data_IF_652341262107
#
_entry.id   IF_652341262107
#
_cell.length_a   1.000
_cell.length_b   1.000
_cell.length_c   1.000
_cell.angle_alpha   90.00
_cell.angle_beta   90.00
_cell.angle_gamma   90.00
#
_symmetry.space_group_name_H-M   'P 1'
#
loop_
_entity.id
_entity.type
_entity.pdbx_description
1 polymer ?
#
# COMPACT_ATOMS: atom_id res chain seq x y z
N UNK A 1 -13.08 7.77 -17.55
CA UNK A 1 -13.28 8.34 -16.37
C UNK A 1 -11.30 7.52 -16.04
N UNK A 2 -10.33 8.07 -15.03
CA UNK A 2 -9.70 7.53 -14.77
C UNK A 2 -10.00 6.41 -13.51
N UNK A 3 -9.06 5.75 -13.71
CA UNK A 3 -9.02 4.59 -12.45
C UNK A 3 -9.01 5.26 -11.11
N UNK A 4 -9.37 5.22 -10.08
CA UNK A 4 -8.89 5.80 -8.60
C UNK A 4 -7.68 5.02 -8.21
N UNK A 5 -6.56 6.13 -8.08
CA UNK A 5 -5.37 5.58 -7.27
C UNK A 5 -5.42 5.37 -6.21
N UNK A 6 -4.83 3.97 -5.76
CA UNK A 6 -4.81 3.36 -4.07
C UNK A 6 -3.32 3.52 -3.90
N UNK A 7 -3.08 3.72 -2.56
CA UNK A 7 -2.12 3.18 -1.66
C UNK A 7 -2.43 2.11 -0.58
N UNK A 8 -2.16 1.11 -0.46
CA UNK A 8 -2.23 0.19 0.48
C UNK A 8 -1.11 -0.26 1.04
N UNK A 9 -1.29 0.49 2.41
CA UNK A 9 -0.50 0.32 3.63
C UNK A 9 -0.78 -1.03 4.72
N UNK A 10 0.56 -2.18 4.18
CA UNK A 10 -0.19 -3.36 5.05
C UNK A 10 -0.87 -4.36 4.12
N UNK A 11 -0.63 -4.64 2.64
CA UNK A 11 -1.05 -4.89 1.24
C UNK A 11 -1.05 -6.57 1.67
N UNK A 12 -0.34 -7.11 2.48
CA UNK A 12 0.15 -8.72 2.88
C UNK A 12 -0.66 -8.77 4.03
N UNK A 13 -1.25 -8.64 5.03
CA UNK A 13 -2.14 -8.79 5.91
C UNK A 13 -3.43 -9.25 5.53
N UNK A 14 -4.23 -9.56 6.58
CA UNK A 14 -5.54 -10.21 6.18
C UNK A 14 -6.78 -8.95 5.57
N UNK A 15 -6.69 -7.91 5.72
CA UNK A 15 -7.39 -6.57 5.81
C UNK A 15 -6.33 -6.29 3.48
N UNK A 16 -5.57 -6.13 3.74
CA UNK A 16 -4.83 -5.96 2.36
C UNK A 16 -5.11 -6.97 1.51
N UNK A 17 -5.34 -8.11 1.79
CA UNK A 17 -5.58 -9.29 0.60
C UNK A 17 -7.24 -9.35 0.29
N UNK A 18 -7.73 -8.84 1.15
CA UNK A 18 -9.42 -8.47 1.20
C UNK A 18 -9.15 -7.30 0.18
N UNK A 19 -8.78 -5.94 0.53
CA UNK A 19 -8.81 -4.97 -0.57
C UNK A 19 -8.39 -5.54 -1.94
N UNK A 20 -7.32 -6.25 -2.09
CA UNK A 20 -6.66 -6.13 -3.32
C UNK A 20 -7.50 -7.78 -3.97
N UNK A 21 -8.34 -8.49 -3.20
CA UNK A 21 -9.82 -9.07 -3.77
C UNK A 21 -10.86 -8.59 -4.90
N UNK A 22 -10.84 -7.17 -3.93
CA UNK A 22 -12.23 -6.34 -4.11
C UNK A 22 -11.18 -5.78 -5.85
N UNK A 23 -10.00 -5.11 -5.63
CA UNK A 23 -9.41 -4.05 -6.69
C UNK A 23 -9.43 -5.04 -8.13
N UNK A 24 -8.87 -6.43 -7.77
CA UNK A 24 -8.83 -7.27 -9.22
C UNK A 24 -10.44 -8.04 -9.54
N UNK A 25 -11.36 -7.53 -8.58
CA UNK A 25 -13.02 -7.88 -8.83
C UNK A 25 -13.45 -6.94 -10.03
N UNK A 26 -12.78 -5.86 -10.14
CA UNK A 26 -13.25 -4.32 -10.76
C UNK A 26 -11.77 -3.60 -11.38
N UNK A 27 -11.85 -4.53 -12.74
CA UNK A 27 -10.66 -4.46 -13.53
C UNK A 27 -10.93 -2.57 -14.30
N UNK A 28 -10.00 -1.89 -14.71
CA UNK A 28 -10.27 -0.44 -14.82
C UNK A 28 -11.01 0.42 -13.51
N UNK A 29 -11.25 -0.18 -12.59
CA UNK A 29 -11.54 1.07 -11.84
C UNK A 29 -10.57 1.59 -10.64
N UNK A 30 -9.74 0.91 -10.51
CA UNK A 30 -8.90 0.83 -9.39
C UNK A 30 -7.44 0.83 -10.20
N UNK A 31 -6.29 1.68 -9.95
CA UNK A 31 -4.49 1.59 -10.07
C UNK A 31 -4.35 1.66 -8.60
N UNK A 32 -3.27 0.47 -8.47
CA UNK A 32 -2.55 0.48 -7.02
C UNK A 32 -1.25 1.64 -7.64
N UNK A 33 -1.16 2.59 -6.53
CA UNK A 33 0.21 3.32 -6.94
C UNK A 33 1.27 3.08 -5.97
N UNK A 34 0.89 2.22 -4.63
CA UNK A 34 2.01 2.08 -3.84
C UNK A 34 1.37 0.99 -3.06
N UNK A 35 2.30 -0.01 -2.37
CA UNK A 35 2.23 -1.05 -1.42
C UNK A 35 3.06 -0.87 -0.83
N UNK A 36 2.65 -1.70 0.56
CA UNK A 36 3.62 -1.60 1.60
C UNK A 36 3.30 -2.68 3.00
N UNK A 37 4.52 -3.44 3.00
CA UNK A 37 4.34 -4.68 4.42
C UNK A 37 5.54 -4.05 5.53
N UNK A 38 4.97 -4.81 6.43
CA UNK A 38 5.95 -4.65 7.79
C UNK A 38 7.12 -5.55 7.04
N UNK A 39 6.67 -7.02 6.81
CA UNK A 39 8.30 -8.02 7.04
C UNK A 39 8.15 -8.84 5.96
N UNK A 40 7.02 -9.17 5.00
CA UNK A 40 6.71 -9.73 4.40
C UNK A 40 7.38 -9.92 2.89
N UNK A 41 8.28 -9.70 2.29
CA UNK A 41 9.09 -9.45 1.54
C UNK A 41 8.52 -10.35 0.62
N UNK A 42 8.62 -11.42 0.17
CA UNK A 42 8.11 -12.52 -0.28
C UNK A 42 6.99 -11.89 -0.90
N UNK A 43 5.84 -11.85 -0.39
CA UNK A 43 4.13 -11.70 -0.80
C UNK A 43 4.00 -10.35 -1.55
N UNK A 44 5.09 -9.37 -1.04
CA UNK A 44 5.10 -7.90 -1.25
C UNK A 44 5.49 -8.36 -2.69
N UNK A 45 7.12 -8.46 -3.13
CA UNK A 45 7.31 -8.65 -3.89
C UNK A 45 6.04 -9.78 -5.12
N UNK A 46 5.57 -10.63 -5.28
CA UNK A 46 4.53 -10.87 -5.46
C UNK A 46 3.22 -9.98 -5.99
N UNK A 47 2.89 -9.59 -5.49
CA UNK A 47 1.71 -8.24 -5.50
C UNK A 47 2.46 -7.22 -6.36
N UNK A 48 3.66 -7.20 -5.88
CA UNK A 48 4.48 -5.78 -7.31
C UNK A 48 4.51 -6.07 -8.63
N UNK A 49 4.90 -7.72 -8.84
CA UNK A 49 5.09 -8.08 -9.93
C UNK A 49 3.18 -8.31 -10.99
N UNK A 50 2.71 -8.28 -10.23
CA UNK A 50 0.84 -8.42 -10.88
C UNK A 50 0.87 -7.21 -10.56
N UNK A 51 0.74 -6.44 -9.88
CA UNK A 51 0.10 -4.57 -9.46
C UNK A 51 0.77 -3.39 -10.27
N UNK A 52 2.20 -4.25 -10.50
CA UNK A 52 2.98 -2.82 -10.74
C UNK A 52 2.56 -2.06 -10.45
N UNK A 53 2.76 -1.58 -8.96
CA UNK A 53 2.80 -0.18 -8.50
C UNK A 53 3.85 0.64 -8.55
N UNK A 54 3.84 1.96 -9.00
CA UNK A 54 5.28 2.83 -8.69
C UNK A 54 6.17 2.78 -7.80
N UNK A 55 5.80 2.33 -6.75
CA UNK A 55 6.44 2.04 -5.51
C UNK A 55 6.05 1.20 -4.63
N UNK A 56 7.20 0.81 -3.75
CA UNK A 56 6.70 -0.71 -2.96
C UNK A 56 7.26 0.21 -1.40
N UNK A 57 6.94 -0.21 -0.31
CA UNK A 57 6.99 0.23 1.26
C UNK A 57 7.71 -1.01 1.87
N UNK A 58 8.95 -0.95 2.77
CA UNK A 58 9.23 -2.37 3.17
C UNK A 58 9.56 -1.80 5.05
N UNK A 59 8.76 -1.54 6.11
CA UNK A 59 9.28 -1.88 7.46
C UNK A 59 10.76 -2.25 7.91
N UNK A 60 10.95 -3.45 8.06
CA UNK A 60 11.74 -4.47 8.20
C UNK A 60 12.70 -4.27 7.47
N UNK A 61 13.87 -3.49 7.25
CA UNK A 61 15.00 -3.09 6.58
C UNK A 61 15.74 -4.38 5.93
N UNK A 62 15.60 -5.24 7.04
CA UNK A 62 17.25 -6.60 7.40
C UNK A 62 16.41 -7.07 6.09
N UNK A 63 15.22 -7.18 4.77
CA UNK A 63 15.01 -8.38 4.17
C UNK A 63 14.49 -6.75 2.56
N UNK A 64 14.86 -5.45 2.91
CA UNK A 64 15.29 -4.96 1.96
C UNK A 64 16.01 -5.72 0.44
N UNK A 65 17.21 -5.76 0.78
CA UNK A 65 17.92 -6.42 -0.59
C UNK A 65 17.77 -7.21 -0.99
N UNK A 66 16.77 -8.63 -0.54
CA UNK A 66 16.25 -9.59 -1.45
C UNK A 66 14.82 -9.18 -2.32
N UNK A 67 13.91 -8.40 -1.33
CA UNK A 67 12.68 -7.55 -2.22
C UNK A 67 13.69 -6.44 -3.37
N UNK A 68 14.52 -6.24 -3.63
CA UNK A 68 15.06 -5.19 -4.29
C UNK A 68 15.09 -6.02 -5.88
N UNK A 69 15.98 -6.66 -5.20
CA UNK A 69 16.23 -7.67 -6.20
C UNK A 69 14.75 -8.46 -7.34
N UNK A 70 14.11 -8.27 -6.45
CA UNK A 70 12.42 -9.62 -7.37
C UNK A 70 11.62 -8.39 -7.72
N UNK A 71 12.17 -6.98 -7.53
CA UNK A 71 10.78 -6.07 -8.06
C UNK A 71 10.74 -5.76 -9.67
N UNK A 72 9.57 -5.33 -10.10
CA UNK A 72 9.59 -5.33 -11.58
C UNK A 72 10.02 -3.86 -12.11
N UNK A 73 10.73 -3.84 -13.63
CA UNK A 73 11.76 -2.70 -13.45
C UNK A 73 10.24 -1.19 -13.64
N UNK A 74 10.88 -0.64 -13.20
CA UNK A 74 10.19 1.30 -13.02
C UNK A 74 9.63 1.54 -11.46
N UNK A 75 9.69 0.44 -10.79
CA UNK A 75 9.06 0.03 -9.33
C UNK A 75 10.48 0.56 -8.05
N UNK A 76 9.92 1.59 -7.89
CA UNK A 76 10.83 1.93 -6.70
C UNK A 76 10.84 1.33 -5.20
N UNK A 77 11.76 1.10 -4.52
CA UNK A 77 11.69 0.57 -3.19
C UNK A 77 11.57 1.60 -2.36
N UNK A 78 10.93 1.88 -1.51
CA UNK A 78 11.12 2.57 0.00
C UNK A 78 11.20 1.56 1.30
N UNK A 79 12.03 1.94 2.13
CA UNK A 79 12.76 1.38 3.27
C UNK A 79 12.92 1.70 5.09
N UNK A 80 11.93 1.19 5.64
CA UNK A 80 11.53 1.72 7.33
C UNK A 80 10.46 2.84 7.34
N UNK A 81 10.22 2.57 8.92
CA UNK A 81 8.76 2.78 9.22
C UNK A 81 8.59 4.61 8.41
N UNK A 82 9.11 5.36 8.02
CA UNK A 82 9.45 6.84 7.65
C UNK A 82 9.15 6.99 6.51
N UNK A 83 10.08 6.24 5.25
CA UNK A 83 9.73 6.07 4.40
C UNK A 83 8.32 5.16 3.78
N UNK A 84 8.40 4.25 4.23
CA UNK A 84 6.47 3.70 4.37
C UNK A 84 5.35 4.91 4.69
N UNK A 85 5.42 5.67 5.58
CA UNK A 85 5.00 6.41 5.97
C UNK A 85 4.12 7.46 5.05
N UNK A 86 5.43 8.01 4.40
CA UNK A 86 5.51 9.18 2.82
C UNK A 86 4.77 8.31 1.92
N UNK A 87 4.57 6.96 1.98
CA UNK A 87 3.71 6.34 0.85
C UNK A 87 2.27 7.01 0.79
N UNK A 88 2.14 7.17 1.81
CA UNK A 88 0.47 7.56 2.02
C UNK A 88 0.27 8.68 1.93
N UNK A 89 1.00 9.87 1.52
CA UNK A 89 1.03 10.62 0.58
C UNK A 89 1.76 10.53 -1.20
N UNK A 90 1.84 10.33 -1.72
CA UNK A 90 2.31 9.18 -3.24
C UNK A 90 1.62 9.70 -4.18
N UNK A 91 2.12 10.22 -4.90
CA UNK A 91 1.97 11.03 -6.07
C UNK A 91 1.33 10.15 -6.60
N UNK A 92 -0.24 10.67 -7.25
CA UNK A 92 -1.82 9.27 -8.15
C UNK A 92 -2.18 8.60 -6.94
N UNK A 93 -2.28 9.04 -5.57
CA UNK A 93 -2.94 8.10 -5.00
C UNK A 93 -4.27 9.33 -4.22
N UNK A 94 -5.31 8.58 -4.76
CA UNK A 94 -6.68 9.26 -4.13
C UNK A 94 -7.19 8.87 -2.39
N UNK A 95 -6.66 7.26 -2.85
CA UNK A 95 -6.99 7.03 -0.97
C UNK A 95 -5.99 6.27 -0.67
N UNK A 96 -6.33 6.14 0.74
CA UNK A 96 -5.22 5.55 1.14
C UNK A 96 -5.51 4.22 2.02
N UNK A 97 -5.06 3.25 1.83
CA UNK A 97 -5.93 2.11 3.32
C UNK A 97 -4.66 1.92 3.51
N UNK A 98 -5.06 2.02 5.34
CA UNK A 98 -4.13 1.73 6.10
C UNK A 98 -4.61 0.19 6.82
N UNK A 99 -3.59 -0.59 6.69
CA UNK A 99 -3.82 -1.55 7.44
C UNK A 99 -2.45 -2.31 8.62
N UNK A 100 -1.91 -1.44 8.81
CA UNK A 100 -0.85 -1.20 9.21
C UNK A 100 -1.35 -0.64 11.20
N UNK A 101 -1.41 -1.74 11.79
CA UNK A 101 -1.42 -1.48 13.07
C UNK A 101 -0.36 -1.00 14.38
N UNK A 102 -1.27 -0.62 15.62
CA UNK A 102 -0.03 0.25 16.61
C UNK A 102 0.77 1.50 16.33
N UNK A 103 1.25 1.77 16.94
CA UNK A 103 1.87 3.18 16.74
C UNK A 103 3.13 3.34 15.29
N UNK A 104 3.52 1.91 14.55
CA UNK A 104 3.68 1.98 13.16
C UNK A 104 3.02 2.59 12.23
N UNK A 105 1.13 2.34 12.97
CA UNK A 105 0.00 2.83 11.87
C UNK A 105 0.11 4.43 11.72
N UNK A 106 0.26 5.38 12.89
CA UNK A 106 0.32 5.96 13.27
C UNK A 106 0.86 7.09 11.93
N UNK A 107 1.99 7.30 11.83
CA UNK A 107 2.34 8.13 10.80
C UNK A 107 1.94 8.25 9.70
N UNK A 108 1.70 6.41 8.74
CA UNK A 108 0.80 6.90 7.64
C UNK A 108 -0.76 7.50 7.59
N UNK A 109 -0.90 7.12 8.76
CA UNK A 109 -2.78 7.57 8.91
C UNK A 109 -2.93 9.15 8.98
N UNK A 110 -1.41 9.94 10.10
CA UNK A 110 -1.66 11.72 9.72
C UNK A 110 -0.41 11.95 8.33
N UNK A 111 -0.15 11.27 7.86
CA UNK A 111 0.42 11.37 6.17
C UNK A 111 -0.43 11.79 5.55
N UNK A 112 -1.78 10.63 5.63
CA UNK A 112 -2.48 10.74 4.38
C UNK A 112 -3.52 11.75 4.60
N UNK A 113 -3.62 12.00 5.85
CA UNK A 113 -5.09 13.29 6.43
C UNK A 113 -3.98 14.75 6.19
N UNK A 114 -2.86 14.99 6.01
CA UNK A 114 -1.99 16.02 5.75
C UNK A 114 -1.96 15.91 4.66
N UNK A 115 -1.99 15.41 3.34
CA UNK A 115 -1.87 15.14 1.86
C UNK A 115 -3.68 15.44 1.79
N UNK A 116 -4.17 15.36 2.74
CA UNK A 116 -5.82 15.26 1.75
C UNK A 116 -6.46 14.49 0.93
N UNK A 117 -5.87 13.12 1.67
CA UNK A 117 -6.11 11.82 0.92
C UNK A 117 -7.46 11.47 1.34
N UNK A 118 -8.02 10.47 0.76
CA UNK A 118 -9.16 9.96 1.53
C UNK A 118 -8.37 8.70 2.47
N UNK A 119 -8.91 8.39 3.81
CA UNK A 119 -8.35 7.23 4.56
C UNK A 119 -9.55 6.34 4.51
N UNK A 120 -9.05 5.17 4.38
CA UNK A 120 -9.89 3.60 5.36
C UNK A 120 -8.75 3.23 6.08
N UNK A 121 -9.21 3.16 7.05
CA UNK A 121 -9.02 2.19 7.87
C UNK A 121 -9.04 1.03 8.17
N UNK A 122 -8.35 -0.56 8.64
CA UNK A 122 -8.67 -1.49 8.40
C UNK A 122 -9.87 -2.00 9.89
N UNK A 123 -9.87 -1.42 10.63
CA UNK A 123 -11.53 -1.42 11.54
C UNK A 123 -12.17 -0.43 11.11
N UNK A 124 -12.20 0.46 10.51
CA UNK A 124 -13.48 1.22 10.26
C UNK A 124 -14.64 0.58 9.75
N UNK A 125 -16.22 0.49 10.46
CA UNK A 125 -17.66 -0.19 10.32
C UNK A 125 -17.81 -0.09 8.91
N UNK A 126 -17.59 0.89 7.92
CA UNK A 126 -18.16 1.00 6.84
C UNK A 126 -16.32 1.44 5.47
N UNK A 127 -15.63 0.38 5.74
CA UNK A 127 -15.00 0.57 4.87
C UNK A 127 -15.22 0.75 3.20
N UNK A 128 -14.65 1.37 2.80
CA UNK A 128 -14.64 2.35 0.86
C UNK A 128 -14.40 0.96 -0.04
N UNK A 129 -14.21 -0.54 -0.03
CA UNK A 129 -14.20 -1.50 -0.39
C UNK A 129 -15.14 -2.60 -0.24
N UNK A 130 -16.05 -1.92 1.01
CA UNK A 130 -17.13 -2.95 1.02
C UNK A 130 -18.14 -2.55 0.07
N UNK A 131 -18.06 -1.90 -0.59
CA UNK A 131 -19.29 -0.49 -1.47
C UNK A 131 -19.43 -1.75 -2.48
#
# INVERSE_FOLDING_TARGET
MSPTGVALLGSTGSIGEQALDVIRAAPGRFRVVALAAGRSADRLASQARELRPAVVGLVDEAQAAGLAAELPPGCRLAVGPEAVAELAAADGADVVLNGITGSVGLAPTLRALEAGRRLALADSPNPWWSR
#
